data_IF_565875372330
#
_entry.id   IF_565875372330
#
_cell.length_a   1.000
_cell.length_b   1.000
_cell.length_c   1.000
_cell.angle_alpha   90.00
_cell.angle_beta   90.00
_cell.angle_gamma   90.00
#
_symmetry.space_group_name_H-M   'P 1'
#
loop_
_entity.id
_entity.type
_entity.pdbx_description
1 polymer ?
#
# COMPACT_ATOMS: atom_id res chain seq x y z
N UNK A 1 -27.79 10.84 29.39
CA UNK A 1 -26.77 10.32 29.19
C UNK A 1 -26.41 10.69 27.39
N UNK A 2 -26.79 9.40 26.50
CA UNK A 2 -26.23 10.68 25.23
C UNK A 2 -26.74 11.84 24.77
N UNK A 3 -27.94 11.92 25.47
CA UNK A 3 -28.90 13.52 25.01
C UNK A 3 -28.16 14.87 25.64
N UNK A 4 -26.84 14.22 26.24
CA UNK A 4 -26.17 15.51 27.53
C UNK A 4 -24.98 15.90 26.60
N UNK A 5 -25.05 14.93 25.42
CA UNK A 5 -23.39 15.35 24.60
C UNK A 5 -23.47 15.97 23.73
N UNK A 6 -23.76 17.11 23.71
CA UNK A 6 -24.10 18.18 22.79
C UNK A 6 -22.81 18.54 21.78
N UNK A 7 -21.74 18.52 22.37
CA UNK A 7 -20.98 18.91 21.69
C UNK A 7 -20.31 18.37 20.78
N UNK A 8 -19.98 18.55 19.56
CA UNK A 8 -19.58 18.46 17.96
C UNK A 8 -18.10 17.07 18.28
N UNK A 9 -17.67 18.00 19.26
CA UNK A 9 -16.10 17.13 19.57
C UNK A 9 -16.58 15.33 19.66
N UNK A 10 -17.63 15.13 20.23
CA UNK A 10 -17.67 13.41 20.15
C UNK A 10 -17.80 13.00 18.74
N UNK A 11 -17.82 13.70 17.69
CA UNK A 11 -17.76 12.95 16.38
C UNK A 11 -16.64 12.26 15.88
N UNK A 12 -15.42 12.52 16.61
CA UNK A 12 -13.72 12.07 16.34
C UNK A 12 -13.48 11.11 17.21
N UNK A 13 -14.57 10.37 18.01
CA UNK A 13 -15.04 8.85 18.89
C UNK A 13 -15.62 7.88 19.01
N UNK A 14 -15.19 6.59 18.94
CA UNK A 14 -16.62 5.89 18.62
C UNK A 14 -17.80 6.19 19.28
N UNK A 15 -19.13 5.86 18.56
CA UNK A 15 -20.48 6.31 19.14
C UNK A 15 -20.62 5.97 20.34
N UNK A 16 -19.96 4.73 20.47
CA UNK A 16 -20.81 4.27 21.92
C UNK A 16 -19.27 4.58 23.05
N UNK A 17 -19.19 5.34 23.87
CA UNK A 17 -18.32 4.53 24.54
C UNK A 17 -18.14 3.65 25.83
N UNK A 18 -17.49 3.59 26.18
CA UNK A 18 -16.88 2.41 27.07
C UNK A 18 -17.77 2.64 28.85
N UNK A 19 -18.45 2.07 29.42
CA UNK A 19 -18.65 2.44 30.81
C UNK A 19 -17.50 1.65 31.54
N UNK A 20 -17.00 2.00 32.55
CA UNK A 20 -15.77 1.55 33.11
C UNK A 20 -15.78 2.14 34.52
N UNK A 21 -15.44 1.25 35.62
CA UNK A 21 -15.30 1.12 36.81
C UNK A 21 -13.56 1.46 37.38
N UNK A 22 -13.28 2.74 37.58
CA UNK A 22 -11.82 2.73 37.96
C UNK A 22 -11.60 3.11 39.52
N UNK A 23 -11.34 2.64 40.18
CA UNK A 23 -10.79 2.66 41.81
C UNK A 23 -12.04 2.98 42.44
N UNK A 24 -13.16 2.18 42.39
CA UNK A 24 -14.62 2.46 42.62
C UNK A 24 -15.20 3.88 41.83
N UNK A 25 -15.01 4.71 40.87
CA UNK A 25 -15.81 5.47 40.18
C UNK A 25 -15.51 5.50 38.87
N UNK A 26 -17.28 5.70 38.21
CA UNK A 26 -18.02 5.48 37.00
C UNK A 26 -16.91 6.53 36.16
N UNK A 27 -16.37 5.68 34.84
CA UNK A 27 -15.44 6.46 33.84
C UNK A 27 -16.18 6.12 32.30
N UNK A 28 -16.32 7.01 31.93
CA UNK A 28 -16.62 7.06 30.43
C UNK A 28 -15.12 7.25 29.56
N UNK A 29 -14.93 6.20 28.45
CA UNK A 29 -13.61 5.70 27.81
C UNK A 29 -14.07 6.11 26.77
N UNK A 30 -13.49 6.89 26.19
CA UNK A 30 -13.88 7.41 24.43
C UNK A 30 -12.48 6.52 23.80
N UNK A 31 -12.80 6.08 22.27
CA UNK A 31 -11.72 5.36 21.59
C UNK A 31 -11.65 6.67 20.44
N UNK A 32 -10.57 6.68 19.66
CA UNK A 32 -10.70 7.73 19.01
C UNK A 32 -10.79 7.05 17.62
N UNK A 33 -11.47 7.82 16.85
CA UNK A 33 -12.46 6.86 15.68
C UNK A 33 -11.16 7.30 14.40
N UNK A 34 -10.14 7.57 14.57
CA UNK A 34 -8.79 7.91 13.60
C UNK A 34 -8.09 6.62 13.38
N UNK A 35 -8.14 6.22 12.19
CA UNK A 35 -7.44 4.60 11.18
C UNK A 35 -6.04 4.91 12.02
N UNK A 36 -6.07 3.29 12.71
CA UNK A 36 -4.50 3.30 13.21
C UNK A 36 -4.50 3.25 14.72
N UNK A 37 -5.37 4.77 14.78
CA UNK A 37 -5.00 5.46 16.66
C UNK A 37 -5.49 4.38 17.65
N UNK A 38 -4.88 4.44 18.63
CA UNK A 38 -5.21 3.54 20.16
C UNK A 38 -5.28 4.27 20.86
N UNK A 39 -5.19 5.34 21.09
CA UNK A 39 -5.61 6.47 22.16
C UNK A 39 -7.19 6.60 22.70
N UNK A 40 -6.91 6.26 24.07
CA UNK A 40 -8.51 5.86 24.62
C UNK A 40 -8.41 7.37 25.66
N UNK A 41 -9.86 8.46 25.75
CA UNK A 41 -9.85 9.47 26.34
C UNK A 41 -10.72 8.83 27.70
N UNK A 42 -10.34 9.26 28.57
CA UNK A 42 -11.28 8.63 29.88
C UNK A 42 -11.98 10.18 30.62
N UNK A 43 -13.39 10.35 31.04
CA UNK A 43 -14.17 11.35 31.63
C UNK A 43 -14.64 10.52 32.56
N UNK A 44 -14.72 11.16 34.46
CA UNK A 44 -14.65 10.77 35.36
C UNK A 44 -16.25 11.57 35.28
N UNK A 45 -17.02 11.09 35.65
CA UNK A 45 -18.51 11.10 35.67
C UNK A 45 -18.74 11.55 37.36
N UNK A 46 -17.94 11.53 38.30
CA UNK A 46 -18.40 12.06 40.01
C UNK A 46 -17.90 13.34 39.57
N UNK A 47 -16.84 14.39 38.78
CA UNK A 47 -16.23 15.24 39.53
C UNK A 47 -17.02 16.30 38.40
N UNK A 48 -17.41 17.61 38.97
CA UNK A 48 -18.22 18.88 38.36
C UNK A 48 -17.52 18.76 36.82
N UNK A 49 -16.39 18.48 36.49
CA UNK A 49 -16.12 18.65 34.99
C UNK A 49 -16.37 17.38 33.94
N UNK A 50 -17.54 16.74 34.54
CA UNK A 50 -18.07 15.83 33.55
C UNK A 50 -18.91 16.22 32.50
N UNK A 51 -18.62 17.41 31.99
CA UNK A 51 -19.01 17.94 29.84
C UNK A 51 -17.60 18.54 29.73
N UNK A 52 -16.35 18.48 30.40
CA UNK A 52 -15.32 19.62 29.84
C UNK A 52 -14.89 18.40 28.86
N UNK A 53 -14.82 19.36 27.91
CA UNK A 53 -13.82 18.53 26.54
C UNK A 53 -12.39 19.09 25.91
N UNK A 54 -11.79 19.32 26.90
CA UNK A 54 -10.79 19.94 26.53
C UNK A 54 -9.56 18.85 26.38
N UNK A 55 -9.45 17.60 27.23
CA UNK A 55 -8.74 16.63 26.54
C UNK A 55 -9.15 15.94 25.24
N UNK A 56 -10.11 15.91 25.11
CA UNK A 56 -10.33 15.03 23.68
C UNK A 56 -9.99 16.50 22.59
N UNK A 57 -10.26 17.32 22.68
CA UNK A 57 -9.73 18.88 21.81
C UNK A 57 -8.32 18.52 21.46
N UNK A 58 -7.69 18.55 22.45
CA UNK A 58 -5.86 18.78 22.49
C UNK A 58 -5.73 16.76 21.77
N UNK A 59 -6.46 15.90 22.11
CA UNK A 59 -5.95 14.47 21.32
C UNK A 59 -6.28 15.24 19.67
N UNK A 60 -7.78 15.68 19.30
CA UNK A 60 -8.46 15.82 18.09
C UNK A 60 -7.08 16.74 17.23
N UNK A 61 -6.65 17.49 17.95
CA UNK A 61 -5.90 18.60 17.41
C UNK A 61 -4.52 18.35 16.90
N UNK A 62 -4.17 16.95 17.26
CA UNK A 62 -2.57 16.01 17.44
C UNK A 62 -2.99 15.05 15.96
N UNK A 63 -4.56 14.87 16.28
CA UNK A 63 -4.33 13.25 15.68
C UNK A 63 -5.05 13.60 14.11
N UNK A 64 -6.09 14.35 14.12
CA UNK A 64 -6.87 14.63 13.15
C UNK A 64 -6.26 15.71 12.23
N UNK A 65 -5.89 16.71 13.26
CA UNK A 65 -5.05 17.74 12.44
C UNK A 65 -5.10 19.33 13.12
N UNK A 66 -5.00 20.44 13.01
CA UNK A 66 -5.46 21.34 14.07
C UNK A 66 -6.59 22.18 13.34
N UNK A 67 -6.34 21.91 11.87
CA UNK A 67 -7.65 22.82 11.11
C UNK A 67 -9.20 21.79 11.21
N UNK A 68 -9.13 21.16 11.52
CA UNK A 68 -10.24 20.39 11.88
C UNK A 68 -11.03 21.08 13.01
N UNK A 69 -10.41 21.42 13.99
CA UNK A 69 -10.98 21.87 15.12
C UNK A 69 -12.28 23.70 14.83
N UNK A 70 -11.92 24.43 14.07
CA UNK A 70 -12.73 25.64 13.57
C UNK A 70 -13.92 25.15 13.06
N UNK A 71 -13.49 24.35 12.12
CA UNK A 71 -14.40 23.46 11.64
C UNK A 71 -15.47 23.11 12.53
N UNK A 72 -14.84 22.48 13.28
CA UNK A 72 -15.66 21.27 14.63
C UNK A 72 -16.74 22.28 15.29
N UNK A 73 -16.20 23.59 15.61
CA UNK A 73 -16.77 24.64 16.37
C UNK A 73 -18.21 25.25 15.52
N UNK A 74 -17.74 25.66 14.00
CA UNK A 74 -19.16 25.90 13.74
C UNK A 74 -20.08 25.13 13.24
N UNK A 75 -20.07 23.98 13.71
CA UNK A 75 -20.89 23.04 13.36
C UNK A 75 -22.25 22.62 14.42
N UNK A 76 -23.44 22.62 13.90
CA UNK A 76 -24.58 22.54 14.91
C UNK A 76 -24.65 21.29 15.98
N UNK A 77 -24.24 19.95 15.54
CA UNK A 77 -23.74 18.79 16.31
C UNK A 77 -23.27 17.66 15.98
N UNK A 78 -22.92 16.82 16.49
CA UNK A 78 -21.58 15.81 16.09
C UNK A 78 -22.33 15.19 15.13
N UNK A 79 -23.15 14.98 14.48
CA UNK A 79 -24.09 14.16 13.45
C UNK A 79 -23.38 15.26 11.63
N UNK A 80 -23.46 16.36 12.15
CA UNK A 80 -22.78 17.24 11.16
C UNK A 80 -21.76 17.07 10.82
N UNK A 81 -20.35 17.17 11.99
CA UNK A 81 -19.21 16.90 11.92
C UNK A 81 -19.03 15.14 11.58
N UNK A 82 -19.60 14.80 11.99
CA UNK A 82 -19.23 12.88 11.42
C UNK A 82 -19.46 12.75 9.60
N UNK A 83 -20.37 13.28 9.09
CA UNK A 83 -20.51 13.54 7.69
C UNK A 83 -19.82 14.00 7.09
N UNK A 84 -19.63 15.48 7.23
CA UNK A 84 -19.38 16.87 6.71
C UNK A 84 -17.57 16.80 6.42
N UNK A 85 -16.97 16.55 8.15
CA UNK A 85 -15.51 16.69 7.99
C UNK A 85 -15.17 15.41 8.38
N UNK A 86 -15.51 14.59 9.23
CA UNK A 86 -14.74 12.89 9.11
C UNK A 86 -14.70 12.13 7.99
N UNK A 87 -16.50 12.24 7.75
CA UNK A 87 -16.47 10.98 6.55
C UNK A 87 -15.95 11.97 5.11
N UNK A 88 -15.49 13.01 4.94
CA UNK A 88 -15.05 13.78 4.31
C UNK A 88 -13.17 13.73 4.57
N UNK A 89 -12.48 13.50 5.53
CA UNK A 89 -11.08 13.91 5.45
C UNK A 89 -10.81 12.50 5.23
N UNK A 90 -11.65 11.28 5.71
CA UNK A 90 -11.21 9.86 5.45
C UNK A 90 -11.53 9.39 4.01
N UNK A 91 -12.38 10.27 3.59
CA UNK A 91 -12.26 10.21 1.40
C UNK A 91 -11.54 10.99 0.94
N UNK A 92 -10.77 12.24 1.00
CA UNK A 92 -9.64 13.41 0.53
C UNK A 92 -9.15 13.15 0.78
N UNK A 93 -8.22 11.98 1.35
CA UNK A 93 -6.90 11.84 0.74
C UNK A 93 -6.91 11.55 -0.93
N UNK A 94 -6.88 12.63 -1.57
CA UNK A 94 -6.59 12.29 -2.82
C UNK A 94 -5.25 11.02 -3.02
N UNK A 95 -5.51 10.05 -3.68
CA UNK A 95 -4.24 9.26 -3.82
C UNK A 95 -3.39 9.92 -4.71
N UNK A 96 -3.93 10.48 -5.35
CA UNK A 96 -3.08 11.47 -6.61
C UNK A 96 -2.23 12.82 -5.65
N UNK A 97 -3.04 13.40 -4.55
CA UNK A 97 -1.71 14.26 -3.72
C UNK A 97 -0.94 13.53 -2.81
N UNK A 98 -1.11 11.99 -2.43
CA UNK A 98 -0.50 11.49 -1.88
C UNK A 98 0.76 10.80 -2.45
N UNK A 99 0.28 10.56 -3.78
CA UNK A 99 1.81 10.18 -4.94
C UNK A 99 1.83 11.41 -5.37
N UNK A 100 1.56 12.44 -5.13
CA UNK A 100 1.88 14.05 -5.92
C UNK A 100 3.54 13.48 -5.81
N UNK A 101 4.26 13.57 -7.18
CA UNK A 101 5.43 13.41 -7.11
C UNK A 101 6.56 14.65 -6.62
N UNK A 102 6.80 14.54 -5.63
CA UNK A 102 7.82 16.14 -4.96
C UNK A 102 8.87 15.69 -5.84
N UNK A 103 9.26 17.01 -6.62
CA UNK A 103 10.34 17.35 -7.30
C UNK A 103 10.10 16.96 -8.71
N UNK A 104 11.43 17.60 -9.62
CA UNK A 104 11.19 17.32 -11.11
C UNK A 104 12.41 16.38 -11.51
N UNK A 105 12.41 15.21 -10.40
CA UNK A 105 13.38 14.17 -10.64
C UNK A 105 13.11 12.90 -11.76
N UNK A 106 14.56 12.20 -12.40
CA UNK A 106 14.21 11.44 -12.87
C UNK A 106 14.01 10.38 -12.68
N UNK A 107 12.70 9.34 -13.19
CA UNK A 107 11.68 8.61 -13.02
C UNK A 107 13.04 7.46 -12.18
N UNK A 108 13.10 6.95 -11.33
CA UNK A 108 13.90 5.88 -11.11
C UNK A 108 12.87 4.66 -10.99
N UNK A 109 13.12 3.14 -11.57
CA UNK A 109 12.33 2.27 -11.04
C UNK A 109 13.19 1.68 -9.15
N UNK A 110 12.46 1.41 -8.65
CA UNK A 110 13.69 0.52 -7.76
C UNK A 110 13.84 -1.36 -8.02
N UNK A 111 14.51 -1.43 -8.63
CA UNK A 111 15.48 -3.01 -8.32
C UNK A 111 15.13 -4.05 -7.22
N UNK A 112 14.55 -3.08 -6.46
CA UNK A 112 14.26 -4.18 -5.00
C UNK A 112 13.00 -4.50 -4.96
N UNK A 113 13.10 -5.85 -4.61
CA UNK A 113 11.96 -6.67 -4.27
C UNK A 113 11.36 -5.96 -3.01
N UNK A 114 9.63 -5.79 -3.22
CA UNK A 114 9.42 -5.47 -1.99
C UNK A 114 9.61 -5.97 -0.86
N UNK A 115 9.29 -5.98 -0.03
CA UNK A 115 9.52 -6.58 1.62
C UNK A 115 7.98 -6.74 2.07
N UNK A 116 8.01 -7.77 2.49
CA UNK A 116 6.49 -8.36 3.38
C UNK A 116 5.61 -6.94 3.54
N UNK A 117 6.07 -6.00 4.03
CA UNK A 117 5.27 -5.04 4.79
C UNK A 117 4.49 -3.91 3.64
N UNK A 118 5.62 -3.73 2.79
CA UNK A 118 5.57 -2.82 1.72
C UNK A 118 4.77 -3.65 0.52
N UNK A 119 4.98 -5.13 0.18
CA UNK A 119 4.08 -5.96 -0.19
C UNK A 119 2.62 -6.27 0.15
N UNK A 120 2.25 -6.00 1.40
CA UNK A 120 0.34 -5.91 1.63
C UNK A 120 0.01 -4.36 2.03
N UNK A 121 1.05 -3.47 2.10
CA UNK A 121 0.73 -2.12 1.77
C UNK A 121 0.14 -1.59 0.03
N UNK A 122 0.85 -2.25 -0.52
CA UNK A 122 0.71 -2.29 -1.94
C UNK A 122 -0.73 -3.09 -2.28
N UNK A 123 -0.77 -4.36 -1.65
CA UNK A 123 -2.38 -4.78 -2.07
C UNK A 123 -3.02 -4.04 -1.38
N UNK A 124 -2.97 -3.84 0.01
CA UNK A 124 -4.28 -2.92 0.44
C UNK A 124 -4.31 -1.51 -0.65
N UNK A 125 -3.64 -0.74 -1.28
CA UNK A 125 -3.32 0.35 -2.19
C UNK A 125 -4.68 -0.38 -3.05
N UNK A 126 -3.89 -0.85 -3.59
CA UNK A 126 -4.51 -1.54 -5.27
C UNK A 126 -6.12 -2.06 -4.99
N UNK A 127 -6.48 -2.51 -3.77
CA UNK A 127 -7.82 -2.60 -3.32
C UNK A 127 -8.86 -1.10 -3.36
N UNK A 128 -8.23 -0.37 -2.93
CA UNK A 128 -8.62 1.07 -2.24
C UNK A 128 -10.15 1.64 -3.04
N UNK A 129 -10.41 0.97 -4.46
CA UNK A 129 -11.29 1.50 -5.28
C UNK A 129 -11.92 0.47 -5.28
N UNK A 130 -12.02 -0.92 -5.35
CA UNK A 130 -12.29 -2.24 -5.78
C UNK A 130 -11.66 -3.29 -4.64
N UNK A 131 -12.73 -3.56 -3.63
CA UNK A 131 -12.06 -4.66 -2.34
C UNK A 131 -11.67 -5.83 -3.42
N UNK A 132 -13.21 -6.22 -3.92
CA UNK A 132 -13.34 -7.91 -4.99
C UNK A 132 -12.47 -8.29 -6.10
N UNK A 133 -11.17 -6.95 -6.08
CA UNK A 133 -10.57 -7.39 -7.14
C UNK A 133 -9.72 -8.53 -6.61
N UNK A 134 -9.23 -9.99 -7.46
CA UNK A 134 -8.61 -10.67 -6.72
C UNK A 134 -6.92 -10.04 -7.27
N UNK A 135 -6.60 -10.46 -6.43
CA UNK A 135 -4.65 -9.75 -6.54
C UNK A 135 -4.19 -11.22 -6.86
N UNK A 136 -3.60 -11.84 -7.54
CA UNK A 136 -2.28 -13.08 -7.03
C UNK A 136 -1.90 -13.18 -6.32
N UNK A 137 -1.00 -13.86 -5.85
CA UNK A 137 0.07 -13.70 -4.60
C UNK A 137 1.54 -14.08 -5.56
N UNK A 138 2.27 -13.36 -5.30
CA UNK A 138 3.62 -14.18 -5.81
C UNK A 138 3.80 -15.01 -5.88
N UNK A 139 3.31 -16.13 -5.17
CA UNK A 139 3.75 -17.71 -5.75
C UNK A 139 2.88 -17.81 -6.68
N UNK A 140 1.62 -17.84 -7.36
CA UNK A 140 0.36 -17.51 -8.21
C UNK A 140 1.54 -16.76 -9.51
N UNK A 141 1.70 -15.68 -9.41
CA UNK A 141 2.78 -14.89 -10.44
C UNK A 141 3.52 -15.71 -10.82
N UNK A 142 4.24 -16.31 -10.05
CA UNK A 142 5.53 -17.03 -10.00
C UNK A 142 5.40 -18.10 -11.07
N UNK A 143 4.11 -19.08 -9.71
CA UNK A 143 3.80 -20.27 -11.34
C UNK A 143 3.28 -19.71 -12.69
N UNK A 144 2.68 -19.14 -12.60
CA UNK A 144 2.02 -18.58 -13.84
C UNK A 144 3.25 -18.17 -15.25
N UNK A 145 4.29 -17.47 -14.61
CA UNK A 145 5.09 -17.15 -15.32
C UNK A 145 6.07 -17.78 -15.83
N UNK A 146 6.76 -19.59 -14.93
CA UNK A 146 7.20 -19.93 -15.28
C UNK A 146 6.58 -21.07 -16.22
N UNK A 147 5.05 -21.24 -16.41
CA UNK A 147 4.12 -22.19 -17.14
C UNK A 147 4.22 -20.91 -18.23
N UNK A 148 3.94 -19.76 -18.64
CA UNK A 148 4.02 -19.15 -19.62
C UNK A 148 5.71 -19.18 -20.61
N UNK A 149 6.91 -19.57 -19.36
CA UNK A 149 7.76 -18.77 -19.97
C UNK A 149 8.29 -20.84 -20.58
N UNK A 150 7.70 -21.61 -19.87
CA UNK A 150 8.09 -23.35 -20.56
C UNK A 150 7.50 -22.98 -22.14
N UNK A 151 6.20 -22.97 -21.98
CA UNK A 151 5.29 -22.98 -23.36
C UNK A 151 6.27 -22.27 -24.22
N UNK A 152 6.01 -20.92 -23.86
CA UNK A 152 7.00 -19.71 -24.98
C UNK A 152 8.15 -20.53 -25.63
N UNK A 153 9.06 -21.00 -24.40
CA UNK A 153 10.19 -21.77 -24.81
C UNK A 153 10.39 -22.75 -25.84
N UNK A 154 8.75 -23.65 -25.72
CA UNK A 154 8.63 -24.80 -26.53
C UNK A 154 8.30 -24.64 -27.84
N UNK A 155 7.37 -23.47 -27.72
CA UNK A 155 6.91 -22.67 -29.39
C UNK A 155 7.79 -22.23 -29.99
N UNK A 156 9.27 -21.39 -29.33
CA UNK A 156 10.00 -20.84 -29.72
C UNK A 156 11.08 -21.47 -30.50
N UNK A 157 11.42 -23.02 -29.57
CA UNK A 157 12.11 -24.15 -29.78
C UNK A 157 11.87 -24.81 -31.23
N UNK A 158 10.43 -24.99 -31.18
CA UNK A 158 10.18 -25.19 -32.52
C UNK A 158 9.98 -24.41 -33.49
N UNK A 159 9.33 -23.23 -33.88
CA UNK A 159 9.65 -22.54 -34.58
C UNK A 159 11.38 -22.62 -35.11
N UNK A 160 12.40 -22.49 -34.17
CA UNK A 160 13.77 -22.66 -34.81
C UNK A 160 14.29 -23.75 -35.15
N UNK A 161 13.47 -24.94 -34.95
CA UNK A 161 13.64 -26.22 -35.49
C UNK A 161 13.36 -26.28 -37.31
N UNK A 162 11.84 -25.65 -36.65
CA UNK A 162 11.44 -25.73 -38.21
C UNK A 162 11.74 -24.64 -39.09
N UNK A 163 12.43 -23.72 -38.88
CA UNK A 163 12.77 -22.64 -39.74
C UNK A 163 13.60 -22.54 -41.00
N UNK A 164 14.08 -22.34 -42.28
CA UNK A 164 14.63 -22.98 -43.23
C UNK A 164 15.57 -21.77 -43.62
N UNK A 165 15.81 -20.67 -43.24
CA UNK A 165 17.13 -20.11 -43.56
C UNK A 165 17.76 -19.77 -42.12
N UNK A 166 19.32 -19.67 -41.99
CA UNK A 166 20.43 -19.15 -41.53
C UNK A 166 19.67 -18.73 -39.84
N UNK A 167 20.38 -19.31 -38.59
CA UNK A 167 20.19 -19.32 -37.65
C UNK A 167 21.74 -18.23 -37.30
N UNK A 168 21.57 -17.26 -36.59
CA UNK A 168 22.81 -16.75 -35.84
C UNK A 168 22.77 -16.31 -34.55
N UNK A 169 23.90 -16.90 -33.74
CA UNK A 169 23.95 -17.19 -32.07
C UNK A 169 24.76 -15.37 -32.02
N UNK A 170 24.58 -15.24 -30.31
CA UNK A 170 25.43 -14.43 -29.97
C UNK A 170 25.71 -14.77 -28.86
N UNK A 171 26.69 -14.66 -28.03
CA UNK A 171 27.22 -14.97 -26.52
C UNK A 171 27.63 -13.38 -25.77
N UNK A 172 26.70 -13.30 -24.81
CA UNK A 172 27.25 -11.79 -24.28
C UNK A 172 27.78 -12.32 -23.01
N UNK A 173 29.12 -12.61 -22.51
CA UNK A 173 29.08 -12.39 -20.93
C UNK A 173 30.04 -11.64 -20.10
N UNK A 174 29.35 -11.63 -18.99
CA UNK A 174 29.97 -10.32 -18.12
C UNK A 174 29.91 -10.58 -16.68
N UNK A 175 30.86 -10.16 -16.05
CA UNK A 175 30.94 -10.41 -14.23
C UNK A 175 29.90 -9.53 -13.51
N UNK A 176 29.20 -8.94 -12.76
CA UNK A 176 28.72 -8.16 -12.00
C UNK A 176 29.26 -8.32 -10.43
N UNK A 177 29.37 -6.96 -10.12
CA UNK A 177 30.16 -6.58 -9.35
C UNK A 177 30.20 -7.58 -8.03
N UNK A 178 29.37 -8.30 -7.39
CA UNK A 178 29.56 -9.36 -6.42
C UNK A 178 30.01 -10.44 -6.74
N UNK A 179 31.03 -10.87 -8.25
CA UNK A 179 31.99 -11.46 -9.09
C UNK A 179 30.98 -12.75 -9.69
N UNK A 180 29.34 -12.75 -9.33
CA UNK A 180 28.86 -13.62 -10.44
C UNK A 180 29.22 -13.32 -11.62
N UNK A 181 29.23 -14.80 -12.64
CA UNK A 181 29.57 -14.78 -13.84
C UNK A 181 28.31 -14.67 -14.37
N UNK A 182 28.26 -14.07 -15.71
CA UNK A 182 26.68 -14.86 -16.65
C UNK A 182 27.22 -14.62 -17.61
N UNK A 183 26.49 -15.65 -18.26
CA UNK A 183 26.53 -15.62 -19.79
C UNK A 183 24.72 -15.52 -20.57
N UNK A 184 24.65 -14.58 -20.81
CA UNK A 184 23.56 -14.87 -21.73
C UNK A 184 23.76 -15.46 -23.47
N UNK A 185 22.39 -16.01 -23.76
CA UNK A 185 22.18 -16.45 -25.00
C UNK A 185 21.67 -15.76 -25.83
N UNK A 186 21.74 -15.32 -27.44
CA UNK A 186 20.49 -14.59 -28.25
C UNK A 186 20.36 -15.36 -29.36
N UNK A 187 19.18 -15.43 -29.74
CA UNK A 187 19.40 -16.26 -30.98
C UNK A 187 18.74 -15.03 -32.31
N UNK A 188 19.49 -14.81 -33.59
CA UNK A 188 19.15 -13.86 -33.92
C UNK A 188 18.26 -14.39 -35.70
N UNK A 189 17.74 -14.39 -36.47
CA UNK A 189 16.40 -15.30 -37.64
C UNK A 189 16.14 -13.79 -38.63
N UNK A 190 15.86 -13.93 -39.68
CA UNK A 190 15.08 -12.90 -40.50
C UNK A 190 13.24 -13.73 -40.51
N UNK A 191 12.33 -13.29 -39.96
CA UNK A 191 11.56 -13.37 -40.21
C UNK A 191 10.69 -12.65 -40.83
N UNK A 192 9.59 -13.10 -42.07
CA UNK A 192 9.08 -12.48 -42.87
C UNK A 192 9.70 -10.98 -43.36
N UNK A 193 10.98 -11.34 -44.02
CA UNK A 193 11.99 -9.52 -44.27
C UNK A 193 12.29 -8.90 -43.09
N UNK A 194 12.38 -9.61 -41.93
CA UNK A 194 12.28 -8.61 -40.73
C UNK A 194 13.33 -9.33 -39.90
N UNK A 195 14.58 -8.24 -39.08
CA UNK A 195 15.65 -8.88 -38.75
C UNK A 195 14.59 -9.50 -36.94
N UNK A 196 14.84 -10.51 -36.81
CA UNK A 196 14.36 -11.04 -35.18
C UNK A 196 15.53 -11.25 -34.24
N UNK A 197 15.10 -10.54 -33.56
CA UNK A 197 16.78 -11.48 -32.18
C UNK A 197 15.18 -11.36 -30.46
N UNK A 198 16.04 -12.51 -30.44
CA UNK A 198 15.34 -13.60 -29.38
C UNK A 198 16.50 -13.74 -27.96
N UNK A 199 16.15 -13.03 -27.37
CA UNK A 199 17.36 -13.44 -25.75
C UNK A 199 16.83 -15.30 -25.61
N UNK A 200 17.51 -16.02 -25.44
CA UNK A 200 17.38 -17.23 -25.30
C UNK A 200 17.17 -17.54 -23.65
N UNK A 201 18.51 -17.39 -23.32
CA UNK A 201 18.65 -17.40 -21.84
C UNK A 201 19.55 -17.00 -21.11
N UNK A 202 20.21 -16.78 -20.18
CA UNK A 202 20.76 -16.33 -18.61
C UNK A 202 21.20 -17.07 -17.97
N UNK A 203 22.60 -17.43 -18.17
CA UNK A 203 22.81 -18.51 -16.90
C UNK A 203 23.98 -17.78 -15.98
N UNK A 204 23.73 -18.39 -14.96
CA UNK A 204 25.01 -17.66 -13.81
C UNK A 204 25.81 -19.47 -13.91
N UNK A 205 27.07 -18.36 -14.41
CA UNK A 205 28.15 -19.93 -14.24
C UNK A 205 29.01 -19.62 -12.90
N UNK A 206 29.12 -20.83 -12.83
CA UNK A 206 29.54 -22.05 -11.22
C UNK A 206 31.07 -21.45 -11.48
N UNK A 207 31.25 -20.94 -10.35
CA UNK A 207 33.31 -20.09 -9.69
C UNK A 207 33.29 -22.04 -9.54
N UNK A 208 34.85 -21.70 -10.82
CA UNK A 208 35.51 -23.15 -10.64
C UNK A 208 36.56 -23.06 -9.44
N UNK A 209 36.39 -23.44 -8.47
CA UNK A 209 37.49 -22.99 -7.23
C UNK A 209 38.50 -24.20 -7.29
N UNK A 210 39.66 -23.30 -8.26
CA UNK A 210 41.21 -24.28 -8.62
C UNK A 210 42.15 -24.49 -7.38
#
# INVERSE_FOLDING_TARGET
>A
LMKEWTSPIYAFFDATPQILTIDGWQVHEFKCSAWGCKVKIQCYLDKKDVRSTGNMQKHVKGCWGPEVLPATDSAKDANEVCKNIVGSILCTGSITAEFERKGKGKVVYSHRQHTHTETRHFQSLMKTGRPEYFIPSPLTVSRDVKLVFARTHQRVAKMLQEHNSMLSFTTDAWTLPNHCVFVAFSVHLEHKGVPLSIPSDILEVAMVSS
#
